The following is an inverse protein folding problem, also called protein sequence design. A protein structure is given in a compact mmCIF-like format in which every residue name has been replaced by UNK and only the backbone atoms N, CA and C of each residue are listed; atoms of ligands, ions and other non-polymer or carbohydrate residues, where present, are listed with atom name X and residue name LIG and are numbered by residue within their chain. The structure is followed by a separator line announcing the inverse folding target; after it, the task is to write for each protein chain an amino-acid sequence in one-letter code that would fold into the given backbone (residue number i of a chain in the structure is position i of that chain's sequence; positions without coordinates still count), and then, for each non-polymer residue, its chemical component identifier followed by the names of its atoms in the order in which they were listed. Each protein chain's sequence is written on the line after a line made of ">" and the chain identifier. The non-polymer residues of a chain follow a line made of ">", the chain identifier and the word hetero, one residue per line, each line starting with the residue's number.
data_IF_493458209504
#
_entry.id   IF_493458209504
#
_cell.length_a   1.000
_cell.length_b   1.000
_cell.length_c   1.000
_cell.angle_alpha   90.00
_cell.angle_beta   90.00
_cell.angle_gamma   90.00
#
_symmetry.space_group_name_H-M   'P 1'
#
loop_
_entity.id
_entity.type
_entity.pdbx_description
1 polymer ?
#
# COMPACT_ATOMS: atom_id res chain seq x y z
N UNK A 1 -5.67 -13.79 -0.09
CA UNK A 1 -4.90 -12.30 0.42
C UNK A 1 -3.49 -11.58 0.28
N UNK A 2 -3.39 -10.88 -0.94
CA UNK A 2 -2.37 -10.39 -1.76
C UNK A 2 -1.80 -9.30 -0.54
N UNK A 3 -0.45 -9.65 -0.30
CA UNK A 3 0.65 -8.49 0.30
C UNK A 3 1.45 -8.09 -0.51
N UNK A 4 1.61 -6.48 -0.28
CA UNK A 4 2.52 -5.86 -0.85
C UNK A 4 3.61 -5.45 0.20
N UNK A 5 4.78 -5.45 0.15
CA UNK A 5 5.61 -4.95 0.84
C UNK A 5 6.58 -4.05 0.66
N UNK A 6 6.60 -2.81 1.12
CA UNK A 6 7.38 -1.41 0.65
C UNK A 6 8.25 -1.42 1.46
N UNK A 7 9.76 -1.19 1.12
CA UNK A 7 10.75 -0.78 2.02
C UNK A 7 10.67 0.49 2.06
N UNK A 8 10.69 0.95 3.25
CA UNK A 8 11.30 2.35 3.77
C UNK A 8 11.87 3.17 3.02
N UNK A 9 12.12 4.01 2.71
CA UNK A 9 12.86 4.59 1.83
C UNK A 9 14.00 5.93 2.82
N UNK A 10 12.85 6.81 3.64
CA UNK A 10 13.26 7.61 4.27
C UNK A 10 12.83 7.26 5.91
N UNK A 11 12.63 8.56 6.89
CA UNK A 11 11.99 8.53 8.26
C UNK A 11 10.47 7.53 8.39
N UNK A 12 9.55 7.08 9.05
CA UNK A 12 8.56 6.58 9.51
C UNK A 12 7.51 8.13 8.68
N UNK A 13 7.36 8.98 9.43
CA UNK A 13 6.77 10.14 8.87
C UNK A 13 6.53 10.02 7.42
N UNK A 14 8.03 10.59 6.73
CA UNK A 14 7.48 10.30 5.47
C UNK A 14 7.08 9.48 4.65
N UNK A 15 7.32 7.91 5.60
CA UNK A 15 6.66 7.03 4.49
C UNK A 15 5.22 6.61 5.12
N UNK A 16 4.39 7.36 6.53
CA UNK A 16 2.97 7.24 6.81
C UNK A 16 2.14 8.29 5.50
N UNK A 17 3.20 9.28 4.53
CA UNK A 17 2.80 10.90 3.81
C UNK A 17 2.75 9.75 2.30
N UNK A 18 3.67 8.38 2.43
CA UNK A 18 3.73 7.99 1.25
C UNK A 18 2.43 6.85 1.28
N UNK A 19 2.41 6.21 2.42
CA UNK A 19 1.25 5.53 1.96
C UNK A 19 -0.07 5.87 2.39
N UNK A 20 -0.09 7.16 2.87
CA UNK A 20 -1.26 8.00 2.42
C UNK A 20 -1.54 8.46 0.93
N UNK A 21 -0.19 8.64 0.40
CA UNK A 21 -0.28 9.50 -1.25
C UNK A 21 -1.17 8.06 -1.90
N UNK A 22 -0.21 6.80 -1.34
CA UNK A 22 -0.81 5.41 -2.38
C UNK A 22 -1.92 5.03 -2.31
N UNK A 23 -2.60 4.93 -0.90
CA UNK A 23 -4.36 5.19 -0.75
C UNK A 23 -5.22 5.77 -1.54
N UNK A 24 -4.81 7.25 -1.58
CA UNK A 24 -5.55 7.89 -2.50
C UNK A 24 -5.70 7.74 -4.19
N UNK A 25 -4.12 7.42 -3.63
CA UNK A 25 -4.51 6.96 -5.50
C UNK A 25 -5.40 5.79 -5.78
N UNK A 26 -5.77 4.55 -5.03
CA UNK A 26 -6.58 3.67 -4.75
C UNK A 26 -7.62 3.92 -4.65
N UNK A 27 -7.92 4.91 -4.04
CA UNK A 27 -9.52 5.56 -3.60
C UNK A 27 -10.13 6.07 -5.06
N UNK A 28 -9.17 6.83 -5.80
CA UNK A 28 -9.01 7.70 -7.15
C UNK A 28 -9.81 6.74 -8.80
N UNK A 29 -8.83 5.54 -7.91
CA UNK A 29 -9.16 4.31 -8.91
C UNK A 29 -10.57 2.68 -8.60
N UNK A 30 -11.40 3.50 -7.90
CA UNK A 30 -12.78 3.00 -7.04
C UNK A 30 -12.50 1.93 -5.98
N UNK A 31 -10.95 1.57 -5.81
CA UNK A 31 -10.95 0.95 -4.44
C UNK A 31 -11.52 1.92 -3.62
N UNK A 32 -12.02 1.12 -2.32
CA UNK A 32 -12.43 1.31 -0.88
C UNK A 32 -11.35 0.72 0.24
N UNK A 33 -11.32 1.14 1.23
CA UNK A 33 -10.03 0.98 2.06
C UNK A 33 -10.75 0.33 3.17
N UNK A 34 -10.46 -1.10 3.60
CA UNK A 34 -11.41 -1.61 4.27
C UNK A 34 -12.11 -2.96 3.84
N UNK A 35 -12.63 -2.52 2.39
CA UNK A 35 -13.29 -3.69 1.85
C UNK A 35 -12.21 -3.90 0.74
N UNK A 36 -11.97 -3.00 -0.23
CA UNK A 36 -10.47 -3.97 -1.37
C UNK A 36 -9.20 -3.65 -1.14
N UNK A 37 -9.10 -3.21 0.09
CA UNK A 37 -7.41 -3.20 0.27
C UNK A 37 -7.42 -2.75 1.90
N UNK A 38 -6.56 -2.69 2.86
CA UNK A 38 -5.95 -2.05 3.58
C UNK A 38 -4.54 -2.18 3.85
N UNK A 39 -3.91 -1.22 4.70
CA UNK A 39 -2.95 -0.52 4.51
C UNK A 39 -2.04 -0.84 6.27
N UNK A 40 -0.83 -0.37 6.14
CA UNK A 40 -0.46 -0.33 7.46
C UNK A 40 1.11 0.24 7.48
N UNK A 41 1.83 0.72 8.51
CA UNK A 41 3.24 0.83 8.45
C UNK A 41 3.53 -0.36 9.35
N UNK A 42 4.97 -0.87 9.11
CA UNK A 42 5.60 -1.91 10.16
C UNK A 42 7.06 -1.20 9.84
N UNK A 43 7.03 -0.35 11.51
CA UNK A 43 8.27 0.25 11.45
C UNK A 43 9.60 -0.96 11.84
N UNK A 44 8.82 -1.99 12.46
CA UNK A 44 10.02 -2.85 12.87
C UNK A 44 10.80 -3.49 12.03
N UNK A 45 9.89 -3.86 10.86
CA UNK A 45 10.92 -4.33 9.30
C UNK A 45 11.13 -2.79 8.69
N UNK A 46 10.81 -1.93 8.57
CA UNK A 46 11.14 -1.00 8.46
C UNK A 46 9.91 -0.98 6.64
N UNK A 47 8.86 -0.93 6.78
CA UNK A 47 7.76 -1.15 5.66
C UNK A 47 6.68 -0.87 5.64
N UNK A 48 6.05 -0.49 4.31
CA UNK A 48 4.70 0.04 3.72
C UNK A 48 3.79 -0.88 4.00
N UNK A 49 3.34 -2.33 4.08
CA UNK A 49 2.15 -3.06 3.65
C UNK A 49 0.91 -2.87 3.45
N UNK A 50 0.55 -3.05 2.11
CA UNK A 50 -0.37 -3.58 1.65
C UNK A 50 -1.28 -4.64 0.95
N UNK A 51 -2.84 -4.73 1.44
CA UNK A 51 -2.87 -6.40 1.59
C UNK A 51 -4.42 -6.06 0.80
N UNK A 52 -4.36 -6.56 -0.35
CA UNK A 52 -5.65 -6.93 -1.07
C UNK A 52 -6.22 -7.72 -0.78
N UNK A 53 -7.67 -8.04 -1.21
CA UNK A 53 -8.65 -8.91 -1.19
C UNK A 53 -8.43 -9.38 -2.45
N UNK A 54 -9.21 -11.22 -2.88
CA UNK A 54 -8.85 -11.87 -4.24
C UNK A 54 -9.24 -11.14 -5.53
N UNK A 55 -9.93 -10.49 -5.58
CA UNK A 55 -10.88 -9.99 -6.25
C UNK A 55 -9.56 -8.48 -6.87
N UNK A 56 -8.77 -7.99 -6.07
CA UNK A 56 -8.19 -7.14 -6.60
C UNK A 56 -6.34 -7.46 -6.63
N UNK A 57 -6.03 -8.88 -7.12
CA UNK A 57 -4.87 -9.17 -6.88
C UNK A 57 -3.91 -8.33 -7.84
N UNK A 58 -4.57 -8.20 -8.85
CA UNK A 58 -3.70 -7.43 -10.00
C UNK A 58 -3.13 -5.80 -9.59
N UNK A 59 -3.95 -5.37 -8.40
CA UNK A 59 -3.25 -3.76 -7.49
C UNK A 59 -1.93 -4.46 -7.04
N UNK A 60 -1.93 -5.37 -6.60
CA UNK A 60 -0.55 -5.55 -5.78
C UNK A 60 0.38 -5.84 -6.49
N UNK A 61 0.40 -6.67 -8.13
CA UNK A 61 1.56 -6.03 -9.00
C UNK A 61 1.48 -4.77 -9.65
N UNK A 62 1.03 -3.88 -9.87
CA UNK A 62 0.92 -2.27 -10.46
C UNK A 62 1.71 -2.03 -9.02
N UNK A 63 0.95 -1.93 -7.64
CA UNK A 63 2.11 -1.23 -6.67
C UNK A 63 3.37 -1.85 -6.49
N UNK A 64 3.90 -3.07 -6.63
CA UNK A 64 4.63 -3.72 -7.23
C UNK A 64 5.97 -2.56 -7.88
N UNK A 65 5.56 -2.25 -8.93
CA UNK A 65 5.90 -1.89 -10.15
C UNK A 65 6.00 -0.50 -9.94
N UNK A 66 4.99 0.48 -9.90
CA UNK A 66 5.10 2.21 -9.37
C UNK A 66 5.81 2.17 -8.46
N UNK A 67 6.83 3.44 -8.72
CA UNK A 67 7.69 4.10 -7.81
C UNK A 67 6.54 5.63 -7.23
N UNK A 68 5.80 5.34 -6.42
CA UNK A 68 5.21 6.01 -6.03
C UNK A 68 6.05 7.06 -4.74
#
# INVERSE_FOLDING_TARGET
>A
MQQVKLEFKGEQRDESERGVRISRYLKEHGLQMGRDYTWLLDPINRQIVFMFNTENEQWASMLTMMEL
#
